data_IF_865976187984
#
_entry.id   IF_865976187984
#
_cell.length_a   1.000
_cell.length_b   1.000
_cell.length_c   1.000
_cell.angle_alpha   90.00
_cell.angle_beta   90.00
_cell.angle_gamma   90.00
#
_symmetry.space_group_name_H-M   'P 1'
#
loop_
_entity.id
_entity.type
_entity.pdbx_description
1 polymer ?
#
# COMPACT_ATOMS: atom_id res chain seq x y z
N UNK A 1 -12.89 30.20 -5.08
CA UNK A 1 -11.52 30.25 -5.78
C UNK A 1 -11.67 30.79 -7.28
N UNK A 2 -10.62 31.47 -7.85
CA UNK A 2 -10.15 31.99 -9.29
C UNK A 2 -9.28 31.16 -9.90
N UNK A 3 -9.98 30.07 -11.20
CA UNK A 3 -8.95 29.26 -11.49
C UNK A 3 -8.13 29.50 -12.91
N UNK A 4 -8.25 30.93 -13.52
CA UNK A 4 -7.71 31.17 -14.13
C UNK A 4 -8.60 31.51 -15.72
N UNK A 5 -8.11 32.31 -16.60
CA UNK A 5 -9.37 32.56 -17.24
C UNK A 5 -9.05 31.34 -18.54
N UNK A 6 -10.75 31.30 -19.35
CA UNK A 6 -11.14 30.26 -19.90
C UNK A 6 -12.07 31.08 -21.14
N UNK A 7 -12.24 29.99 -22.17
CA UNK A 7 -13.20 30.07 -22.98
C UNK A 7 -14.15 30.09 -22.69
N UNK A 8 -15.47 30.92 -22.93
CA UNK A 8 -16.99 30.21 -22.44
C UNK A 8 -16.93 28.84 -22.87
N UNK A 9 -16.74 27.77 -23.89
CA UNK A 9 -16.87 26.87 -24.32
C UNK A 9 -16.24 25.70 -23.31
N UNK A 10 -15.08 26.31 -23.10
CA UNK A 10 -14.42 25.28 -22.29
C UNK A 10 -14.74 25.47 -20.86
N UNK A 11 -15.28 26.30 -20.15
CA UNK A 11 -15.51 26.59 -19.02
C UNK A 11 -16.79 25.89 -19.01
N UNK A 12 -17.79 25.49 -19.92
CA UNK A 12 -18.92 24.91 -20.06
C UNK A 12 -18.27 23.58 -19.60
N UNK A 13 -17.29 23.46 -20.39
CA UNK A 13 -17.43 21.54 -21.12
C UNK A 13 -16.36 21.54 -19.44
N UNK A 14 -15.98 21.89 -18.68
CA UNK A 14 -14.67 21.67 -17.73
C UNK A 14 -15.55 20.30 -16.95
N UNK A 15 -14.88 19.43 -16.48
CA UNK A 15 -15.07 18.33 -15.51
C UNK A 15 -14.33 18.33 -15.00
N UNK A 16 -14.59 18.40 -13.54
CA UNK A 16 -13.83 17.73 -12.32
C UNK A 16 -13.11 16.35 -12.50
N UNK A 17 -12.04 16.12 -12.97
CA UNK A 17 -11.31 14.69 -13.09
C UNK A 17 -10.61 14.74 -11.69
N UNK A 18 -11.07 13.85 -10.73
CA UNK A 18 -10.35 13.24 -9.41
C UNK A 18 -9.52 12.44 -9.97
N UNK A 19 -8.01 12.20 -9.70
CA UNK A 19 -7.23 11.05 -9.66
C UNK A 19 -6.62 10.98 -8.37
N UNK A 20 -6.99 10.10 -8.03
CA UNK A 20 -6.77 8.71 -6.83
C UNK A 20 -5.77 8.29 -6.39
N UNK A 21 -4.06 9.15 -6.26
CA UNK A 21 -3.19 8.14 -6.38
C UNK A 21 -3.23 6.97 -4.90
N UNK A 22 -2.56 5.97 -5.53
CA UNK A 22 -2.31 4.77 -4.87
C UNK A 22 -0.96 4.35 -4.86
N UNK A 23 -0.14 4.27 -3.74
CA UNK A 23 1.59 4.23 -3.25
C UNK A 23 1.76 2.60 -2.97
N UNK A 24 2.37 1.74 -3.69
CA UNK A 24 3.02 0.90 -4.03
C UNK A 24 4.63 1.28 -3.47
N UNK A 25 4.95 0.34 -2.52
CA UNK A 25 6.16 0.30 -2.06
C UNK A 25 7.33 -0.63 -2.96
N UNK A 26 8.11 -0.58 -4.03
CA UNK A 26 8.91 -1.42 -4.95
C UNK A 26 7.55 -2.48 -5.74
N UNK A 27 6.46 -1.31 -5.88
CA UNK A 27 5.84 -2.57 -7.40
C UNK A 27 6.44 -2.83 -8.19
N UNK A 28 7.10 -2.06 -8.96
CA UNK A 28 7.59 -2.72 -10.18
C UNK A 28 8.69 -3.79 -9.80
N UNK A 29 9.25 -4.34 -8.97
CA UNK A 29 9.93 -5.40 -8.47
C UNK A 29 9.49 -6.43 -8.06
N UNK A 30 8.12 -6.31 -7.09
CA UNK A 30 7.61 -7.21 -6.32
C UNK A 30 6.28 -8.23 -7.01
N UNK A 31 5.75 -7.16 -7.81
CA UNK A 31 4.50 -8.44 -8.51
C UNK A 31 3.39 -7.42 -8.89
N UNK A 32 4.03 -6.16 -9.72
CA UNK A 32 3.14 -5.33 -10.26
C UNK A 32 1.79 -6.08 -11.28
N UNK A 33 2.49 -7.34 -11.94
CA UNK A 33 1.91 -8.04 -12.59
C UNK A 33 0.25 -8.81 -12.09
N UNK A 34 0.52 -9.56 -10.88
CA UNK A 34 -0.53 -9.84 -10.69
C UNK A 34 -1.59 -8.85 -10.05
N UNK A 35 -1.12 -7.33 -9.41
CA UNK A 35 -1.90 -6.70 -9.07
C UNK A 35 -2.43 -5.99 -10.32
N UNK A 36 -1.92 -5.82 -10.80
CA UNK A 36 -2.11 -4.65 -12.82
C UNK A 36 -3.84 -5.83 -13.18
N UNK A 37 -3.19 -7.36 -13.16
CA UNK A 37 -4.38 -8.10 -14.23
C UNK A 37 -5.62 -8.17 -12.88
N UNK A 38 -4.93 -8.12 -11.81
CA UNK A 38 -6.77 -8.21 -11.11
C UNK A 38 -7.22 -6.91 -11.25
N UNK A 39 -6.85 -5.87 -10.72
CA UNK A 39 -7.14 -4.44 -10.82
C UNK A 39 -8.04 -3.92 -12.28
N UNK A 40 -7.10 -4.08 -13.21
CA UNK A 40 -7.18 -3.93 -14.78
C UNK A 40 -9.08 -5.11 -14.76
N UNK A 41 -9.24 -6.03 -14.05
CA UNK A 41 -10.75 -6.64 -14.96
C UNK A 41 -11.15 -6.93 -13.58
N UNK A 42 -11.25 -6.29 -12.47
CA UNK A 42 -12.05 -6.10 -11.11
C UNK A 42 -13.42 -5.22 -11.23
N UNK A 43 -12.93 -4.24 -11.90
CA UNK A 43 -14.44 -3.12 -12.55
C UNK A 43 -13.83 -3.16 -13.66
N UNK A 44 -15.45 -2.12 -14.23
CA UNK A 44 -15.14 -1.37 -15.40
C UNK A 44 -14.10 -0.49 -15.75
N UNK A 45 -13.84 -0.47 -16.68
CA UNK A 45 -12.95 1.05 -17.30
C UNK A 45 -11.84 0.84 -17.94
N UNK A 46 -11.62 1.73 -18.71
CA UNK A 46 -9.71 1.34 -19.26
C UNK A 46 -8.98 1.50 -18.29
N UNK A 47 -7.75 0.80 -18.88
CA UNK A 47 -6.69 0.98 -18.04
C UNK A 47 -5.48 2.04 -18.84
N UNK A 48 -4.38 2.81 -18.70
CA UNK A 48 -3.50 3.11 -19.22
C UNK A 48 -2.32 2.63 -18.91
N UNK A 49 -1.09 2.61 -19.22
CA UNK A 49 -0.20 2.37 -18.50
C UNK A 49 0.84 2.69 -19.17
N UNK A 50 2.15 3.24 -18.33
CA UNK A 50 3.75 4.54 -18.72
C UNK A 50 4.84 3.13 -18.43
N UNK A 51 4.86 2.28 -19.46
CA UNK A 51 5.83 1.40 -19.56
C UNK A 51 7.58 1.72 -19.44
N UNK A 52 7.80 1.32 -19.24
CA UNK A 52 9.77 1.06 -19.10
C UNK A 52 9.71 0.08 -19.69
N UNK A 53 9.64 -1.35 -19.53
CA UNK A 53 9.85 -2.68 -20.31
C UNK A 53 8.19 -3.34 -20.15
N UNK A 54 8.68 -4.59 -20.88
CA UNK A 54 7.24 -5.76 -20.82
C UNK A 54 7.18 -5.72 -19.65
N UNK A 55 8.23 -5.70 -18.83
CA UNK A 55 7.94 -6.19 -17.08
C UNK A 55 8.10 -5.32 -15.93
N UNK A 56 8.34 -3.92 -16.71
CA UNK A 56 8.57 -3.15 -15.59
C UNK A 56 7.79 -1.76 -16.08
N UNK A 57 6.68 -0.92 -14.83
CA UNK A 57 6.01 -0.21 -15.81
C UNK A 57 6.35 1.25 -14.11
N UNK A 58 6.20 2.04 -14.83
CA UNK A 58 6.26 3.49 -14.16
C UNK A 58 4.75 3.57 -13.47
N UNK A 59 3.90 3.74 -14.24
CA UNK A 59 2.81 4.16 -13.29
C UNK A 59 1.62 2.82 -14.49
N UNK A 60 0.56 2.82 -13.49
CA UNK A 60 -0.92 2.47 -13.83
C UNK A 60 -1.86 3.02 -13.65
N UNK A 61 -2.95 3.56 -14.81
CA UNK A 61 -3.83 4.67 -14.33
C UNK A 61 -5.16 3.62 -14.75
N UNK A 62 -6.12 3.27 -13.60
CA UNK A 62 -7.13 2.76 -14.02
C UNK A 62 -8.42 3.80 -13.71
N UNK A 63 -9.32 3.68 -15.12
CA UNK A 63 -10.32 4.67 -14.72
C UNK A 63 -11.64 3.84 -14.94
N UNK A 64 -12.33 4.46 -13.64
CA UNK A 64 -13.73 3.69 -13.16
C UNK A 64 -14.98 4.80 -13.81
N UNK A 65 -15.75 3.63 -14.36
CA UNK A 65 -16.55 3.79 -15.02
C UNK A 65 -17.50 4.07 -13.73
N UNK A 66 -19.15 4.76 -13.98
CA UNK A 66 -20.25 4.98 -13.29
C UNK A 66 -19.55 5.25 -11.96
N UNK A 67 -18.69 6.39 -11.74
CA UNK A 67 -18.69 7.42 -10.57
C UNK A 67 -19.00 9.21 -11.06
N UNK A 68 -19.39 9.64 -10.24
CA UNK A 68 -20.15 11.30 -10.65
C UNK A 68 -19.30 12.00 -11.27
N UNK A 69 -17.83 11.78 -11.07
CA UNK A 69 -16.56 12.77 -11.52
C UNK A 69 -15.56 12.19 -11.91
N UNK A 70 -15.94 10.66 -12.52
CA UNK A 70 -14.66 10.62 -13.37
C UNK A 70 -13.56 9.97 -13.02
N UNK A 71 -13.39 9.12 -11.84
CA UNK A 71 -12.25 8.67 -10.83
C UNK A 71 -11.89 8.29 -11.43
N UNK A 72 -10.12 8.42 -11.58
CA UNK A 72 -9.22 7.72 -12.18
C UNK A 72 -8.22 7.39 -10.33
N UNK A 73 -8.07 5.89 -10.83
CA UNK A 73 -7.31 5.27 -9.55
C UNK A 73 -5.61 5.20 -10.20
N UNK A 74 -4.46 6.07 -9.93
CA UNK A 74 -3.46 5.70 -10.51
C UNK A 74 -2.53 5.52 -9.27
N UNK A 75 -1.63 4.30 -9.95
CA UNK A 75 -0.95 3.34 -8.98
C UNK A 75 0.45 3.99 -9.67
N UNK A 76 1.41 4.03 -8.32
CA UNK A 76 2.56 4.66 -8.59
C UNK A 76 3.66 3.77 -7.45
N UNK A 77 5.04 3.25 -8.31
CA UNK A 77 5.97 3.04 -7.07
C UNK A 77 6.53 4.21 -6.69
N UNK A 78 6.62 4.08 -4.97
CA UNK A 78 7.21 4.62 -4.36
C UNK A 78 8.24 4.56 -4.42
N UNK A 79 8.88 3.74 -4.63
CA UNK A 79 10.44 3.49 -4.34
C UNK A 79 11.47 4.31 -5.38
N UNK A 80 10.77 4.68 -6.41
CA UNK A 80 11.25 5.18 -7.79
C UNK A 80 11.82 6.70 -7.01
N UNK A 81 10.67 7.45 -6.01
CA UNK A 81 11.17 8.97 -5.18
C UNK A 81 11.99 8.29 -3.56
N UNK A 82 11.42 7.05 -3.36
CA UNK A 82 11.65 6.93 -1.88
C UNK A 82 12.69 5.75 -2.15
N UNK A 83 14.37 5.82 -2.75
CA UNK A 83 14.74 4.36 -3.14
C UNK A 83 15.61 3.93 -1.77
N UNK A 84 15.02 3.60 -0.95
CA UNK A 84 15.45 2.83 0.56
C UNK A 84 13.96 2.03 1.26
N UNK A 85 14.78 0.78 2.07
CA UNK A 85 13.53 0.25 2.36
C UNK A 85 12.26 0.91 3.22
N UNK A 86 11.19 0.13 3.58
CA UNK A 86 10.27 0.61 4.10
C UNK A 86 10.75 0.69 5.93
N UNK A 87 11.29 -0.05 6.40
CA UNK A 87 12.00 -0.13 7.63
C UNK A 87 12.86 1.28 7.76
N UNK A 88 13.45 1.57 6.87
CA UNK A 88 14.56 2.87 7.00
C UNK A 88 13.68 4.09 6.46
N UNK A 89 12.84 3.67 5.86
CA UNK A 89 11.44 5.02 6.35
C UNK A 89 10.88 5.38 7.02
N UNK A 90 10.43 4.34 7.94
CA UNK A 90 9.96 3.99 8.96
C UNK A 90 10.30 4.78 10.31
N UNK A 91 11.97 4.47 10.15
CA UNK A 91 12.70 5.10 11.05
C UNK A 91 12.83 6.61 10.97
N UNK A 92 12.56 7.44 10.29
CA UNK A 92 12.85 8.48 9.87
C UNK A 92 11.42 8.94 10.33
N UNK A 93 10.44 8.54 10.41
CA UNK A 93 9.09 9.00 11.19
C UNK A 93 9.50 9.72 12.61
N UNK A 94 8.87 10.75 12.89
CA UNK A 94 8.86 11.55 13.72
C UNK A 94 7.48 11.10 14.87
N UNK A 95 6.96 9.95 15.76
CA UNK A 95 6.46 9.09 16.46
C UNK A 95 5.26 10.33 17.10
N UNK A 96 5.70 11.60 17.31
CA UNK A 96 5.05 12.74 18.08
C UNK A 96 4.24 12.91 16.85
N UNK A 97 4.29 13.01 15.77
CA UNK A 97 3.54 13.68 14.60
C UNK A 97 2.58 13.07 14.20
N UNK A 98 2.44 11.56 14.56
CA UNK A 98 1.24 10.47 14.40
C UNK A 98 0.14 10.66 15.22
N UNK A 99 -0.25 11.93 15.21
CA UNK A 99 -1.91 12.19 15.86
C UNK A 99 -2.60 11.73 15.79
N UNK A 100 -3.43 10.90 14.41
CA UNK A 100 -4.93 10.78 14.52
C UNK A 100 -4.08 9.43 14.83
N UNK A 101 -2.96 8.43 14.53
CA UNK A 101 -2.84 6.88 15.40
C UNK A 101 -2.56 6.91 16.20
N UNK A 102 -2.14 8.13 17.23
CA UNK A 102 -1.92 8.15 19.33
C UNK A 102 -3.68 8.41 19.21
N UNK A 103 -4.96 9.21 18.70
CA UNK A 103 -5.86 8.90 18.85
C UNK A 103 -6.49 7.87 18.84
N UNK A 104 -6.61 6.83 17.79
CA UNK A 104 -7.29 5.81 17.38
C UNK A 104 -6.69 4.68 18.39
N UNK A 105 -5.82 5.36 18.94
CA UNK A 105 -4.55 3.94 19.97
C UNK A 105 -4.34 4.23 21.11
N UNK A 106 -5.50 5.47 21.93
CA UNK A 106 -5.20 5.82 22.79
C UNK A 106 -4.87 5.55 24.10
N UNK A 107 -5.19 4.02 23.84
CA UNK A 107 -5.12 3.29 25.25
C UNK A 107 -3.61 2.42 25.42
N UNK A 108 -3.17 2.27 24.54
CA UNK A 108 -1.65 1.82 23.48
C UNK A 108 -0.71 2.39 24.53
N UNK A 109 -0.20 1.52 25.57
CA UNK A 109 1.21 1.67 26.58
C UNK A 109 2.30 2.51 25.17
N UNK A 110 3.25 3.48 25.49
CA UNK A 110 4.61 3.42 24.63
C UNK A 110 5.22 2.44 23.56
N UNK A 111 5.62 1.32 23.82
CA UNK A 111 5.86 -0.15 23.51
C UNK A 111 4.89 -1.10 22.39
N UNK A 112 4.18 -0.66 22.75
CA UNK A 112 2.66 -1.49 22.19
C UNK A 112 2.64 0.05 20.85
N UNK A 113 2.44 0.83 20.95
CA UNK A 113 2.59 2.26 20.19
C UNK A 113 3.97 2.02 19.47
N UNK A 114 4.88 1.77 19.62
CA UNK A 114 6.39 1.95 19.40
C UNK A 114 6.07 0.49 18.39
N UNK A 115 5.62 -0.81 18.52
CA UNK A 115 5.57 -2.15 17.78
C UNK A 115 4.45 -1.88 16.38
N UNK A 116 3.34 -0.48 16.78
CA UNK A 116 2.19 -0.32 15.64
C UNK A 116 2.67 0.27 14.69
N UNK A 117 3.82 1.03 15.00
CA UNK A 117 4.62 1.72 14.16
C UNK A 117 5.14 1.85 13.40
N UNK A 118 5.62 0.44 13.79
CA UNK A 118 7.10 -0.27 12.91
C UNK A 118 6.79 -1.30 11.22
N UNK A 119 7.59 -1.40 10.50
CA UNK A 119 7.62 -1.99 9.56
C UNK A 119 6.68 -3.37 9.92
N UNK A 120 5.89 -3.75 9.59
CA UNK A 120 5.15 -4.77 9.41
C UNK A 120 6.17 -6.44 8.66
N UNK A 121 5.92 -7.36 9.70
CA UNK A 121 6.95 -8.45 8.77
C UNK A 121 5.43 -9.49 8.58
N UNK A 122 5.94 -9.85 7.40
CA UNK A 122 4.51 -11.19 6.50
C UNK A 122 5.75 -12.08 6.15
N UNK A 123 4.97 -13.24 6.75
CA UNK A 123 5.91 -14.64 6.22
C UNK A 123 6.04 -15.33 5.01
N UNK A 124 6.68 -14.83 3.82
CA UNK A 124 6.53 -15.15 2.67
C UNK A 124 6.49 -16.66 2.19
N UNK A 125 7.37 -16.98 3.09
CA UNK A 125 7.82 -18.45 2.90
C UNK A 125 6.66 -19.81 3.15
N UNK A 126 5.91 -19.17 3.95
CA UNK A 126 4.32 -19.62 4.71
C UNK A 126 3.49 -19.96 3.88
N UNK A 127 3.62 -18.90 3.55
CA UNK A 127 2.33 -18.68 2.12
C UNK A 127 2.24 -18.52 1.23
N UNK A 128 1.99 -20.01 0.80
CA UNK A 128 2.15 -20.92 -0.52
C UNK A 128 0.82 -20.92 -1.23
N UNK A 129 0.34 -20.31 -0.52
CA UNK A 129 -1.31 -20.86 -1.04
C UNK A 129 -2.32 -19.55 -0.84
N UNK A 130 -3.17 -19.19 -1.29
CA UNK A 130 -4.19 -17.99 -1.73
C UNK A 130 -4.83 -18.43 -0.29
N UNK A 131 -5.36 -19.91 -0.31
CA UNK A 131 -6.10 -20.67 0.86
C UNK A 131 -5.70 -20.26 2.52
N UNK A 132 -3.78 -19.83 2.60
CA UNK A 132 -3.36 -19.27 3.87
C UNK A 132 -3.36 -18.17 4.16
N UNK A 133 -4.53 -17.15 3.29
CA UNK A 133 -4.60 -15.53 3.35
C UNK A 133 -5.95 -15.64 3.87
N UNK A 134 -6.94 -17.02 4.22
CA UNK A 134 -7.79 -17.04 5.16
C UNK A 134 -7.78 -17.29 5.90
N UNK A 135 -6.84 -17.58 6.86
CA UNK A 135 -6.41 -18.09 7.99
C UNK A 135 -6.82 -16.55 9.15
N UNK A 136 -7.48 -17.31 10.26
CA UNK A 136 -7.95 -16.41 11.24
C UNK A 136 -6.66 -16.45 12.22
N UNK A 137 -5.52 -16.86 12.19
CA UNK A 137 -4.48 -17.04 13.05
C UNK A 137 -3.27 -17.13 12.83
N UNK A 138 -2.31 -16.11 13.27
CA UNK A 138 -0.96 -16.31 13.08
C UNK A 138 -0.37 -17.68 12.76
N UNK A 139 0.87 -18.26 11.89
CA UNK A 139 1.27 -18.97 11.61
C UNK A 139 2.32 -19.43 12.78
N UNK A 140 3.32 -20.33 13.63
CA UNK A 140 3.99 -20.92 14.26
C UNK A 140 5.23 -19.83 13.84
N UNK A 141 5.78 -19.47 15.12
CA UNK A 141 7.10 -18.37 14.83
C UNK A 141 8.24 -18.91 14.04
N UNK A 142 8.28 -20.50 13.99
CA UNK A 142 9.33 -21.20 13.41
C UNK A 142 8.75 -21.16 11.54
N UNK A 143 7.55 -20.58 11.32
CA UNK A 143 7.50 -20.86 10.01
C UNK A 143 7.64 -18.71 9.50
N UNK A 144 8.01 -17.91 10.02
CA UNK A 144 8.65 -16.88 9.78
C UNK A 144 9.89 -16.96 9.31
N UNK A 145 10.57 -17.91 8.83
CA UNK A 145 11.63 -18.08 8.22
C UNK A 145 11.87 -17.31 7.01
N UNK A 146 12.99 -16.53 7.01
CA UNK A 146 13.13 -15.57 5.03
C UNK A 146 14.56 -16.23 4.85
N UNK A 147 13.97 -16.69 3.73
CA UNK A 147 15.23 -17.56 2.73
C UNK A 147 15.75 -16.50 2.08
N UNK A 148 15.79 -15.25 2.43
CA UNK A 148 16.46 -14.24 1.54
C UNK A 148 17.69 -13.56 2.58
N UNK A 149 17.50 -14.23 3.99
CA UNK A 149 18.77 -13.77 4.91
C UNK A 149 18.86 -15.14 5.82
N UNK A 150 18.58 -15.96 5.44
CA UNK A 150 18.76 -17.41 5.92
C UNK A 150 18.85 -17.22 7.27
N UNK A 151 17.31 -17.03 7.77
CA UNK A 151 17.20 -16.73 9.64
C UNK A 151 15.33 -16.45 9.45
N UNK A 152 15.40 -16.78 10.86
CA UNK A 152 14.10 -16.94 11.48
C UNK A 152 14.00 -15.14 11.83
N UNK A 153 12.75 -14.82 11.58
CA UNK A 153 12.30 -13.64 12.32
C UNK A 153 12.40 -13.47 13.73
N UNK A 154 13.11 -12.59 14.61
CA UNK A 154 13.03 -12.69 16.08
C UNK A 154 11.75 -12.29 16.60
N UNK A 155 11.32 -13.05 17.57
CA UNK A 155 9.87 -13.39 18.24
C UNK A 155 9.35 -11.79 18.73
N UNK A 156 10.34 -11.00 19.03
CA UNK A 156 10.20 -9.07 19.44
C UNK A 156 9.45 -8.87 18.03
N UNK A 157 9.57 -8.83 16.64
CA UNK A 157 9.12 -8.48 15.92
C UNK A 157 7.72 -8.73 15.31
N UNK A 158 7.59 -10.04 15.66
CA UNK A 158 6.47 -11.13 15.09
C UNK A 158 4.83 -10.62 16.01
N UNK A 159 5.37 -10.45 17.73
CA UNK A 159 4.63 -10.20 18.45
C UNK A 159 3.57 -9.03 18.30
N UNK A 160 4.51 -7.57 16.90
CA UNK A 160 3.88 -6.70 16.55
C UNK A 160 2.28 -6.92 15.57
N UNK A 161 2.03 -8.16 15.20
CA UNK A 161 1.03 -8.76 14.47
C UNK A 161 -0.02 -9.02 15.02
N UNK A 162 0.31 -9.64 16.11
CA UNK A 162 -0.68 -10.51 17.09
C UNK A 162 -1.57 -9.48 17.70
N UNK A 163 -0.60 -8.61 18.42
CA UNK A 163 -1.30 -7.47 18.66
C UNK A 163 -1.98 -5.91 17.27
N UNK A 164 -1.71 -6.07 16.40
CA UNK A 164 -2.26 -5.59 15.41
C UNK A 164 -3.72 -6.27 14.95
N UNK A 165 -3.51 -7.97 14.86
CA UNK A 165 -4.60 -8.40 14.60
C UNK A 165 -5.98 -7.87 15.83
N UNK A 166 -5.05 -8.13 17.12
CA UNK A 166 -6.04 -7.93 18.40
C UNK A 166 -7.24 -6.51 18.39
N UNK A 167 -5.98 -5.71 17.81
CA UNK A 167 -6.50 -4.45 17.71
C UNK A 167 -7.50 -4.01 16.43
N UNK A 168 -7.54 -4.72 15.65
CA UNK A 168 -8.40 -4.64 14.06
C UNK A 168 -9.27 -5.89 14.33
N UNK A 169 -9.52 -6.75 15.16
CA UNK A 169 -10.67 -7.30 15.20
C UNK A 169 -11.88 -7.15 16.11
#
# INVERSE_FOLDING_TARGET
RYRGPAHSRCNLQYQDTYVIPVFFHNLAGYGAHFIIKDIANSFEGRVDVLPITKENYISFTKHVKNTINFKKLRFVDSFKFLNTSLEKLVSYLDKSKLKIIRSEFSNLDPENFDLLTRKGVFPYEYIDSVDKLNETSLPPHELFYSSLTDETVPMTIINTRQTFGDVFA
#
